data_IF_418073154300
#
_entry.id   IF_418073154300
#
_cell.length_a   1.000
_cell.length_b   1.000
_cell.length_c   1.000
_cell.angle_alpha   90.00
_cell.angle_beta   90.00
_cell.angle_gamma   90.00
#
_symmetry.space_group_name_H-M   'P 1'
#
loop_
_entity.id
_entity.type
_entity.pdbx_description
1 polymer ?
#
# COMPACT_ATOMS: atom_id res chain seq x y z
N UNK A 1 9.55 -0.43 5.17
CA UNK A 1 8.31 -0.53 5.06
C UNK A 1 8.52 -1.46 3.64
N UNK A 2 7.43 -2.17 3.39
CA UNK A 2 7.24 -2.66 1.79
C UNK A 2 7.75 -1.60 0.19
N UNK A 3 7.98 -2.15 -0.73
CA UNK A 3 8.00 -1.05 -1.50
C UNK A 3 6.90 -1.02 -2.70
N UNK A 4 6.82 0.07 -3.17
CA UNK A 4 5.45 -0.22 -4.14
C UNK A 4 6.34 0.67 -5.38
N UNK A 5 6.26 -0.14 -6.87
CA UNK A 5 6.65 0.74 -7.56
C UNK A 5 5.66 2.07 -8.34
N UNK A 6 7.06 3.10 -8.58
CA UNK A 6 7.05 4.14 -8.82
C UNK A 6 5.56 4.25 -9.86
N UNK A 7 5.21 3.81 -10.92
CA UNK A 7 4.26 2.94 -11.93
C UNK A 7 3.05 2.84 -11.23
N UNK A 8 2.47 2.75 -9.83
CA UNK A 8 1.35 2.73 -8.97
C UNK A 8 1.15 3.84 -8.75
N UNK A 9 1.75 5.06 -8.52
CA UNK A 9 1.27 6.58 -8.28
C UNK A 9 1.09 7.41 -9.73
N UNK A 10 1.18 6.54 -10.80
CA UNK A 10 0.92 7.19 -12.28
C UNK A 10 -0.28 7.68 -12.50
N UNK A 11 -1.02 6.30 -12.17
CA UNK A 11 -2.46 6.03 -12.14
C UNK A 11 -3.44 6.38 -10.91
N UNK A 12 -2.88 6.45 -9.78
CA UNK A 12 -3.68 6.15 -8.90
C UNK A 12 -4.77 7.20 -8.53
N UNK A 13 -4.68 8.39 -9.01
CA UNK A 13 -5.65 9.39 -8.74
C UNK A 13 -6.56 9.40 -9.51
N UNK A 14 -6.80 8.70 -10.98
CA UNK A 14 -7.55 8.34 -11.63
C UNK A 14 -8.31 7.55 -11.46
N UNK A 15 -8.35 6.92 -10.22
CA UNK A 15 -8.78 5.59 -9.38
C UNK A 15 -9.74 5.53 -8.35
N UNK A 16 -8.60 7.27 -7.53
CA UNK A 16 -9.56 6.78 -6.33
C UNK A 16 -9.71 8.68 -6.04
N UNK A 17 -9.59 9.71 -6.90
CA UNK A 17 -9.76 11.26 -7.54
C UNK A 17 -9.42 11.97 -6.19
N UNK A 18 -9.63 12.87 -5.91
CA UNK A 18 -8.91 14.21 -5.34
C UNK A 18 -8.47 13.82 -4.02
N UNK A 19 -6.93 13.75 -3.22
CA UNK A 19 -6.91 13.61 -2.08
C UNK A 19 -6.07 15.21 -1.22
N UNK A 20 -5.70 15.08 -0.03
CA UNK A 20 -5.26 15.97 0.99
C UNK A 20 -4.03 16.01 0.81
N UNK A 21 -3.69 14.86 0.72
CA UNK A 21 -1.70 14.67 1.10
C UNK A 21 -0.87 14.93 -0.35
N UNK A 22 0.00 15.15 -0.50
CA UNK A 22 1.01 15.50 -1.33
C UNK A 22 1.71 13.97 -1.91
N UNK A 23 1.24 13.58 -2.80
CA UNK A 23 1.38 12.39 -3.75
C UNK A 23 2.80 12.07 -3.77
N UNK A 24 3.96 13.47 -4.22
CA UNK A 24 4.94 13.17 -4.15
C UNK A 24 5.76 12.30 -2.79
N UNK A 25 5.13 12.92 -1.47
CA UNK A 25 5.39 12.45 -0.06
C UNK A 25 4.64 11.21 0.18
N UNK A 26 3.59 10.95 -0.18
CA UNK A 26 3.00 9.21 -0.50
C UNK A 26 3.79 8.53 -1.31
N UNK A 27 4.37 8.76 -2.10
CA UNK A 27 5.11 7.89 -3.50
C UNK A 27 6.64 7.59 -2.60
N UNK A 28 7.28 8.79 -1.93
CA UNK A 28 8.84 8.80 -1.42
C UNK A 28 8.26 7.48 -0.39
N UNK A 29 7.49 7.66 0.76
CA UNK A 29 6.95 6.93 1.31
C UNK A 29 6.19 5.33 1.15
N UNK A 30 5.87 5.43 0.08
CA UNK A 30 5.09 3.97 -0.04
C UNK A 30 4.25 3.91 0.19
N UNK A 31 3.31 4.45 0.39
CA UNK A 31 1.99 4.85 0.64
C UNK A 31 1.14 4.47 -0.02
N UNK A 32 -0.01 3.40 0.13
CA UNK A 32 -0.90 2.77 -0.62
C UNK A 32 -2.18 3.71 -0.16
N UNK A 33 -2.95 3.93 -1.53
CA UNK A 33 -4.44 5.01 -1.33
C UNK A 33 -5.42 4.17 -2.36
N UNK A 34 -6.71 4.34 -1.40
CA UNK A 34 -7.79 3.21 -1.65
C UNK A 34 -9.04 4.43 -1.38
N UNK A 35 -10.17 4.40 -2.41
CA UNK A 35 -10.96 4.84 -1.71
C UNK A 35 -12.45 4.40 -1.66
N UNK A 36 -13.46 4.04 -0.55
CA UNK A 36 -14.56 4.00 -0.94
C UNK A 36 -15.65 4.98 -0.74
N UNK A 37 -16.84 5.02 -1.15
CA UNK A 37 -18.09 5.94 -1.07
C UNK A 37 -18.13 6.88 -0.06
N UNK A 38 -17.61 6.22 1.12
CA UNK A 38 -17.36 7.72 2.18
C UNK A 38 -16.16 7.92 2.65
N UNK A 39 -14.94 7.85 1.66
CA UNK A 39 -13.91 9.25 1.80
C UNK A 39 -12.58 7.80 1.24
N UNK A 40 -11.39 8.12 1.25
CA UNK A 40 -10.15 7.34 1.20
C UNK A 40 -9.37 6.75 2.64
N UNK A 41 -8.54 6.17 2.63
CA UNK A 41 -7.83 5.54 2.88
C UNK A 41 -6.33 5.91 2.82
N UNK A 42 -5.45 5.78 3.88
CA UNK A 42 -3.80 5.68 3.23
C UNK A 42 -3.57 4.44 4.14
N UNK A 43 -2.43 3.68 3.10
CA UNK A 43 -1.88 2.43 3.82
C UNK A 43 -0.49 2.27 3.70
N UNK A 44 0.37 1.33 4.91
CA UNK A 44 1.51 1.42 4.64
C UNK A 44 1.84 -0.22 5.49
N UNK A 45 2.81 -1.22 4.39
CA UNK A 45 2.63 -2.38 4.77
C UNK A 45 4.66 -2.74 5.64
N UNK A 46 4.24 -2.99 6.83
CA UNK A 46 6.40 -3.07 7.16
C UNK A 46 6.50 -4.67 6.30
N UNK A 47 7.68 -4.65 6.90
CA UNK A 47 7.95 -6.30 6.40
C UNK A 47 8.02 -7.00 6.98
N UNK A 48 8.05 -8.57 7.44
CA UNK A 48 7.73 -9.20 8.53
C UNK A 48 8.59 -9.03 9.35
N UNK A 49 8.17 -9.31 10.33
CA UNK A 49 9.04 -8.70 12.20
C UNK A 49 9.87 -9.86 11.90
N UNK A 50 9.75 -10.89 11.63
CA UNK A 50 10.68 -12.17 12.28
C UNK A 50 11.02 -12.99 10.81
N UNK A 51 12.15 -13.21 11.10
CA UNK A 51 13.02 -14.22 9.69
C UNK A 51 11.75 -14.93 9.17
N UNK A 52 11.03 -15.45 9.42
CA UNK A 52 9.60 -15.87 8.69
C UNK A 52 9.07 -15.29 8.37
N UNK A 53 8.60 -15.15 7.06
CA UNK A 53 7.39 -14.46 6.51
C UNK A 53 6.28 -15.05 7.11
N UNK A 54 5.69 -14.51 8.08
CA UNK A 54 4.27 -15.04 8.45
C UNK A 54 3.66 -13.77 9.21
N UNK A 55 4.82 -12.69 9.90
CA UNK A 55 3.83 -11.72 10.65
C UNK A 55 4.44 -10.10 10.32
N UNK A 56 3.36 -9.52 10.00
CA UNK A 56 3.69 -7.98 9.41
C UNK A 56 3.13 -7.33 10.35
N UNK A 57 2.98 -5.82 10.24
CA UNK A 57 2.07 -4.94 10.72
C UNK A 57 1.58 -4.11 9.34
N UNK A 58 0.09 -3.75 9.36
CA UNK A 58 0.18 -2.36 9.05
C UNK A 58 -0.49 -1.02 9.60
N UNK A 59 -0.37 -0.15 9.33
CA UNK A 59 -0.12 0.92 9.26
C UNK A 59 -1.58 1.94 8.74
N UNK A 60 -2.82 2.25 8.67
CA UNK A 60 -4.00 2.72 8.57
C UNK A 60 -4.18 4.15 8.71
N UNK A 61 -4.22 5.15 7.57
CA UNK A 61 -4.95 6.74 8.25
C UNK A 61 -6.26 6.31 7.43
N UNK A 62 -7.67 6.83 8.16
CA UNK A 62 -8.91 7.16 7.18
C UNK A 62 -9.23 8.40 7.32
N UNK A 63 -9.62 8.57 6.20
CA UNK A 63 -10.31 9.96 5.94
C UNK A 63 -11.87 9.34 5.45
N UNK A 64 -12.42 8.98 6.33
CA UNK A 64 -13.92 9.20 6.30
C UNK A 64 -14.05 7.53 6.14
N UNK A 65 -13.02 6.83 4.70
CA UNK A 65 -13.18 5.96 4.21
C UNK A 65 -13.47 4.58 5.43
N UNK A 66 -14.69 3.25 5.14
CA UNK A 66 -14.87 2.65 6.45
C UNK A 66 -14.47 1.66 5.72
N UNK A 67 -14.18 1.09 4.16
CA UNK A 67 -13.74 -0.29 3.70
C UNK A 67 -12.42 -0.53 4.47
N UNK A 68 -11.77 -1.92 3.55
CA UNK A 68 -10.45 -2.25 4.28
C UNK A 68 -9.49 -1.89 3.21
N UNK A 69 -9.80 -1.62 2.43
CA UNK A 69 -8.85 -0.86 1.09
C UNK A 69 -8.13 -2.13 0.07
N UNK A 70 -9.57 -2.86 0.05
CA UNK A 70 -9.27 -3.86 -1.36
C UNK A 70 -8.43 -4.12 -2.34
N UNK A 71 -7.93 -2.63 -3.11
CA UNK A 71 -7.09 -2.18 -4.08
C UNK A 71 -5.76 -2.44 -3.62
N UNK A 72 -5.38 -2.20 -2.35
CA UNK A 72 -4.11 -2.08 -2.15
C UNK A 72 -3.87 -3.21 -1.51
N UNK A 73 -4.65 -4.34 -1.21
CA UNK A 73 -4.35 -5.78 -0.92
C UNK A 73 -3.35 -6.57 -1.90
N UNK A 74 -3.39 -6.11 -3.55
CA UNK A 74 -3.37 -6.31 -4.43
C UNK A 74 -1.47 -5.81 -4.66
N UNK A 75 -1.26 -4.64 -4.34
CA UNK A 75 -0.27 -3.92 -4.48
C UNK A 75 0.31 -4.35 -3.67
N UNK A 76 -0.05 -4.76 -2.07
CA UNK A 76 0.75 -5.42 -1.45
C UNK A 76 1.03 -7.02 -1.40
N UNK A 77 0.44 -7.77 -2.05
CA UNK A 77 0.56 -9.22 -2.43
C UNK A 77 1.73 -9.05 -3.84
N UNK A 78 1.89 -8.26 -4.66
CA UNK A 78 2.33 -8.32 -5.43
C UNK A 78 4.20 -7.56 -4.91
N UNK A 79 4.12 -6.83 -4.14
CA UNK A 79 5.22 -6.44 -3.28
C UNK A 79 5.88 -7.41 -2.31
N UNK A 80 4.53 -7.65 -1.84
CA UNK A 80 5.50 -9.49 -0.89
C UNK A 80 5.94 -10.54 -2.17
N UNK A 81 5.39 -10.70 -2.91
CA UNK A 81 5.98 -11.47 -4.02
C UNK A 81 7.51 -11.70 -4.39
N UNK A 82 7.31 -10.13 -4.68
CA UNK A 82 8.72 -9.56 -5.36
C UNK A 82 10.16 -9.88 -3.76
N UNK A 83 9.52 -9.51 -2.99
CA UNK A 83 10.37 -9.95 -1.72
C UNK A 83 10.60 -11.23 -1.64
N UNK A 84 9.94 -12.46 -1.92
CA UNK A 84 10.08 -13.39 -1.74
C UNK A 84 10.99 -14.31 -2.51
N UNK A 85 10.87 -13.54 -4.05
CA UNK A 85 11.74 -14.06 -5.18
C UNK A 85 13.27 -13.40 -4.86
N UNK A 86 13.46 -12.29 -4.46
CA UNK A 86 14.60 -12.05 -3.80
C UNK A 86 15.24 -12.78 -2.67
N UNK A 87 14.79 -13.41 -2.13
CA UNK A 87 14.88 -14.27 -0.61
C UNK A 87 15.33 -15.99 -1.40
N UNK A 88 14.85 -15.92 -2.55
CA UNK A 88 15.05 -17.65 -3.26
C UNK A 88 14.06 -18.33 -3.00
N UNK A 89 13.05 -18.18 -2.54
CA UNK A 89 12.25 -18.85 -1.92
C UNK A 89 10.50 -19.34 -2.96
N UNK A 90 10.85 -18.95 -3.89
CA UNK A 90 9.80 -19.27 -5.05
C UNK A 90 10.22 -20.40 -5.68
#
# INVERSE_FOLDING_TARGET
>A
FLYVPDSYYEDVLDRVGEINEDLEELKAQNILIDRDEEGYLLQIFTKPVQDRPTLFFEIIERNGAKSFGKGNFKALFESIEREQELRGNL
#
